data_IF_262567356354
#
_entry.id   IF_262567356354
#
_cell.length_a   1.000
_cell.length_b   1.000
_cell.length_c   1.000
_cell.angle_alpha   90.00
_cell.angle_beta   90.00
_cell.angle_gamma   90.00
#
_symmetry.space_group_name_H-M   'P 1'
#
loop_
_entity.id
_entity.type
_entity.pdbx_description
1 polymer ?
#
# COMPACT_ATOMS: atom_id res chain seq x y z
N UNK A 1 38.43 14.54 -44.93
CA UNK A 1 38.71 13.42 -43.31
C UNK A 1 37.66 13.78 -42.41
N UNK A 2 37.16 12.50 -41.95
CA UNK A 2 36.36 12.62 -40.90
C UNK A 2 34.83 11.96 -41.59
N UNK A 3 34.98 10.77 -41.71
CA UNK A 3 33.81 9.69 -42.04
C UNK A 3 34.12 8.56 -41.27
N UNK A 4 34.93 8.54 -40.17
CA UNK A 4 34.71 6.82 -39.43
C UNK A 4 34.32 7.61 -37.74
N UNK A 5 33.13 7.07 -37.79
CA UNK A 5 32.34 7.23 -36.39
C UNK A 5 31.21 6.24 -36.40
N UNK A 6 30.30 5.78 -37.31
CA UNK A 6 29.14 5.93 -37.17
C UNK A 6 28.78 4.54 -36.90
N UNK A 7 29.82 3.56 -37.36
CA UNK A 7 29.34 2.20 -37.07
C UNK A 7 29.34 1.48 -35.74
N UNK A 8 29.30 1.97 -34.57
CA UNK A 8 30.11 1.56 -33.22
C UNK A 8 28.91 2.22 -32.44
N UNK A 9 27.87 2.84 -32.40
CA UNK A 9 26.45 3.09 -31.54
C UNK A 9 25.30 2.62 -31.77
N UNK A 10 25.08 2.06 -33.20
CA UNK A 10 24.05 0.76 -33.32
C UNK A 10 23.61 -0.50 -32.28
N UNK A 11 24.97 -1.23 -32.00
CA UNK A 11 24.79 -2.22 -31.11
C UNK A 11 24.24 -1.68 -29.71
N UNK A 12 24.75 -1.04 -29.34
CA UNK A 12 25.11 -0.31 -27.81
C UNK A 12 23.27 0.36 -27.46
N UNK A 13 22.56 0.86 -28.73
CA UNK A 13 21.34 1.19 -28.61
C UNK A 13 20.02 0.06 -28.57
N UNK A 14 20.53 -0.86 -29.48
CA UNK A 14 19.74 -2.13 -29.51
C UNK A 14 20.05 -2.71 -28.10
N UNK A 15 21.00 -3.08 -27.59
CA UNK A 15 21.38 -3.68 -26.31
C UNK A 15 20.00 -3.15 -25.08
N UNK A 16 20.29 -1.51 -25.34
CA UNK A 16 19.45 -0.86 -24.22
C UNK A 16 18.18 -1.17 -24.54
N UNK A 17 17.38 -1.24 -25.90
CA UNK A 17 16.07 -1.31 -26.14
C UNK A 17 15.32 -2.60 -26.08
N UNK A 18 16.05 -3.52 -26.13
CA UNK A 18 16.19 -4.96 -25.53
C UNK A 18 15.75 -5.39 -24.20
N UNK A 19 16.81 -4.11 -22.90
CA UNK A 19 16.28 -4.51 -21.67
C UNK A 19 14.86 -3.56 -21.24
N UNK A 20 15.28 -2.75 -22.16
CA UNK A 20 13.63 -1.96 -21.74
C UNK A 20 12.40 -2.70 -21.86
N UNK A 21 12.60 -3.49 -23.06
CA UNK A 21 11.48 -3.88 -23.51
C UNK A 21 11.02 -5.67 -22.71
N UNK A 22 11.99 -6.38 -22.34
CA UNK A 22 12.12 -7.27 -21.42
C UNK A 22 11.48 -6.41 -20.17
N UNK A 23 11.81 -5.92 -19.43
CA UNK A 23 11.79 -4.97 -18.35
C UNK A 23 9.85 -4.45 -18.45
N UNK A 24 9.39 -4.50 -20.04
CA UNK A 24 7.89 -4.10 -19.58
C UNK A 24 7.17 -5.55 -19.94
N UNK A 25 7.42 -5.94 -19.75
CA UNK A 25 6.91 -7.59 -20.46
C UNK A 25 6.62 -8.21 -18.78
N UNK A 26 7.70 -8.31 -17.79
CA UNK A 26 7.37 -8.51 -16.59
C UNK A 26 6.54 -8.00 -15.72
N UNK A 27 6.38 -6.99 -16.04
CA UNK A 27 5.29 -5.91 -15.22
C UNK A 27 3.97 -6.28 -14.92
N UNK A 28 3.38 -7.14 -16.42
CA UNK A 28 2.31 -7.31 -16.93
C UNK A 28 1.67 -8.75 -16.46
N UNK A 29 2.61 -9.52 -15.60
CA UNK A 29 2.40 -11.17 -15.24
C UNK A 29 1.74 -11.20 -13.73
N UNK A 30 2.03 -9.81 -12.61
CA UNK A 30 1.80 -9.84 -11.49
C UNK A 30 0.58 -9.58 -11.23
N UNK A 31 -0.22 -9.19 -12.64
CA UNK A 31 -1.64 -8.51 -12.43
C UNK A 31 -3.12 -8.90 -12.45
N UNK A 32 -2.70 -10.22 -11.99
CA UNK A 32 -3.85 -11.12 -11.39
C UNK A 32 -3.94 -12.09 -10.30
N UNK A 33 -3.14 -11.33 -9.77
CA UNK A 33 -3.10 -12.22 -7.95
C UNK A 33 -4.22 -11.48 -7.61
N UNK A 34 -4.44 -10.33 -7.41
CA UNK A 34 -5.44 -9.87 -6.27
C UNK A 34 -7.23 -10.40 -7.45
N UNK A 35 -7.14 -10.68 -8.95
CA UNK A 35 -7.99 -11.27 -9.13
C UNK A 35 -8.94 -12.30 -8.35
N UNK A 36 -10.35 -11.99 -8.49
CA UNK A 36 -11.36 -12.98 -8.03
C UNK A 36 -12.52 -13.03 -8.50
N UNK A 37 -13.75 -13.85 -7.83
CA UNK A 37 -14.66 -13.57 -7.87
C UNK A 37 -15.34 -12.72 -7.25
N UNK A 38 -15.21 -11.43 -6.43
CA UNK A 38 -15.89 -10.59 -5.55
C UNK A 38 -16.41 -9.58 -6.11
N UNK A 39 -16.70 -8.51 -5.28
CA UNK A 39 -17.36 -7.21 -6.15
C UNK A 39 -17.86 -6.31 -4.86
N UNK A 40 -17.33 -5.54 -4.59
CA UNK A 40 -17.29 -4.37 -3.65
C UNK A 40 -18.28 -3.25 -4.37
N UNK A 41 -19.29 -2.08 -3.67
CA UNK A 41 -20.22 -1.18 -3.61
C UNK A 41 -19.70 -0.56 -3.10
N UNK A 42 -19.01 0.86 -3.62
CA UNK A 42 -18.66 2.36 -2.22
C UNK A 42 -19.67 3.06 -3.12
N UNK A 43 -19.99 3.95 -1.54
CA UNK A 43 -21.14 5.11 -1.64
C UNK A 43 -20.16 6.22 -0.98
N UNK A 44 -20.07 7.43 -1.34
CA UNK A 44 -19.38 8.79 -0.74
C UNK A 44 -20.66 9.40 0.00
N UNK A 45 -20.97 9.98 1.23
CA UNK A 45 -21.62 11.49 1.06
C UNK A 45 -20.98 12.44 1.95
N UNK A 46 -21.13 13.60 1.49
CA UNK A 46 -20.45 14.95 2.35
C UNK A 46 -21.67 15.81 2.72
N UNK A 47 -21.84 16.41 4.13
CA UNK A 47 -22.43 17.64 4.32
C UNK A 47 -24.25 16.87 3.63
N UNK A 48 -24.35 15.70 4.00
CA UNK A 48 -25.93 15.24 3.62
C UNK A 48 -25.88 14.98 1.81
N UNK A 49 -24.62 15.05 1.31
CA UNK A 49 -24.99 15.31 -0.38
C UNK A 49 -23.78 14.47 -0.85
N UNK A 50 -24.31 13.75 -2.15
CA UNK A 50 -23.30 12.74 -2.99
C UNK A 50 -21.98 13.11 -3.03
N UNK A 51 -21.08 12.37 -2.89
CA UNK A 51 -19.30 12.89 -3.22
C UNK A 51 -19.01 12.11 -4.63
N UNK A 52 -19.55 13.07 -5.74
CA UNK A 52 -19.07 12.52 -6.85
C UNK A 52 -17.65 12.65 -7.60
N UNK A 53 -17.21 11.92 -8.13
CA UNK A 53 -15.79 12.35 -8.78
C UNK A 53 -14.58 12.15 -7.73
N UNK A 54 -15.11 11.50 -6.97
CA UNK A 54 -13.53 11.51 -5.31
C UNK A 54 -12.84 9.66 -6.66
N UNK A 55 -11.92 10.21 -6.38
CA UNK A 55 -10.67 8.57 -6.59
C UNK A 55 -10.82 7.44 -5.77
N UNK A 56 -10.94 6.23 -5.69
CA UNK A 56 -11.09 5.32 -4.77
C UNK A 56 -9.83 4.14 -5.31
N UNK A 57 -9.19 3.93 -4.69
CA UNK A 57 -8.18 3.06 -4.78
C UNK A 57 -7.79 2.20 -3.90
N UNK A 58 -7.77 0.51 -4.42
CA UNK A 58 -8.04 -0.61 -3.59
C UNK A 58 -6.88 -1.29 -3.70
N UNK A 59 -5.93 -1.49 -2.19
CA UNK A 59 -5.19 -2.49 -2.41
C UNK A 59 -5.19 -3.86 -1.43
N UNK A 60 -4.96 -4.80 -2.18
CA UNK A 60 -4.87 -6.44 -1.54
C UNK A 60 -3.95 -6.75 -0.94
N UNK A 61 -3.95 -6.51 0.37
CA UNK A 61 -3.12 -6.77 1.81
C UNK A 61 -2.21 -8.21 1.81
N UNK A 62 -2.68 -9.26 1.32
CA UNK A 62 -2.23 -10.41 0.57
C UNK A 62 -1.29 -10.51 -0.28
N UNK A 63 -0.52 -9.62 -0.75
CA UNK A 63 0.15 -9.37 -1.75
C UNK A 63 1.73 -8.37 -1.14
N UNK A 64 2.39 -8.11 -1.39
CA UNK A 64 4.18 -7.77 -0.89
C UNK A 64 4.64 -7.24 -2.06
N UNK A 65 5.06 -6.04 -2.60
CA UNK A 65 4.09 -4.85 -2.10
C UNK A 65 2.82 -5.07 -2.98
N UNK A 66 1.64 -4.61 -1.95
CA UNK A 66 0.47 -4.60 -2.00
C UNK A 66 0.05 -3.97 -3.35
N UNK A 67 -0.81 -4.71 -3.98
CA UNK A 67 -1.49 -4.14 -5.15
C UNK A 67 -2.70 -4.15 -5.49
N UNK A 68 -3.56 -3.65 -6.49
CA UNK A 68 -4.87 -3.81 -6.36
C UNK A 68 -5.02 -3.40 -8.23
N UNK A 69 -6.49 -3.17 -8.52
CA UNK A 69 -7.17 -2.80 -10.04
C UNK A 69 -6.76 -1.63 -9.81
N UNK A 70 -6.67 -0.43 -11.07
CA UNK A 70 -6.96 0.56 -11.23
C UNK A 70 -7.52 1.46 -10.30
N UNK A 71 -7.36 2.62 -9.78
CA UNK A 71 -8.35 3.62 -9.43
C UNK A 71 -9.72 3.92 -9.83
N UNK A 72 -10.36 3.74 -9.43
CA UNK A 72 -11.86 3.88 -9.94
C UNK A 72 -12.43 5.52 -9.65
N UNK A 73 -13.38 6.27 -10.13
CA UNK A 73 -14.04 7.35 -9.71
C UNK A 73 -15.73 6.93 -9.69
N UNK A 74 -15.61 7.75 -8.61
CA UNK A 74 -17.56 7.70 -7.80
C UNK A 74 -17.94 8.67 -9.02
N UNK A 75 -19.53 7.85 -9.34
CA UNK A 75 -20.39 8.71 -10.22
C UNK A 75 -21.30 9.80 -10.15
N UNK A 76 -21.47 10.31 -10.30
CA UNK A 76 -22.25 12.21 -10.13
C UNK A 76 -23.20 11.37 -8.57
N UNK A 77 -23.34 10.42 -8.38
CA UNK A 77 -24.42 9.79 -7.49
C UNK A 77 -23.27 9.22 -5.83
N UNK A 78 -22.32 9.59 -6.43
CA UNK A 78 -21.11 9.22 -5.58
C UNK A 78 -21.03 7.69 -5.05
N UNK A 79 -21.16 6.79 -6.16
CA UNK A 79 -21.08 5.57 -6.12
C UNK A 79 -20.03 5.48 -7.45
N UNK A 80 -19.69 4.08 -6.97
CA UNK A 80 -18.66 3.36 -7.75
C UNK A 80 -18.59 1.54 -7.42
N UNK A 81 -18.67 0.76 -8.19
CA UNK A 81 -18.64 -0.47 -8.18
C UNK A 81 -17.24 -1.15 -8.57
N UNK A 82 -16.50 -1.81 -7.84
CA UNK A 82 -15.23 -2.59 -8.30
C UNK A 82 -15.42 -3.70 -8.54
N UNK A 83 -15.49 -4.88 -9.50
CA UNK A 83 -15.44 -6.15 -9.31
C UNK A 83 -14.17 -6.85 -10.24
N UNK A 84 -13.67 -8.16 -9.83
CA UNK A 84 -12.85 -8.92 -10.21
C UNK A 84 -11.88 -9.19 -8.62
N UNK A 85 -12.46 -8.89 -7.97
CA UNK A 85 -11.64 -8.55 -6.68
C UNK A 85 -11.19 -10.03 -5.92
N UNK A 86 -10.21 -10.51 -5.39
CA UNK A 86 -9.98 -11.54 -4.83
C UNK A 86 -10.78 -12.09 -3.33
N UNK A 87 -10.76 -13.08 -2.91
CA UNK A 87 -11.13 -12.76 -1.25
C UNK A 87 -10.39 -12.24 -0.14
N UNK A 88 -10.01 -11.65 0.82
CA UNK A 88 -9.74 -11.74 1.61
C UNK A 88 -9.59 -10.23 1.90
N UNK A 89 -8.32 -9.75 2.79
CA UNK A 89 -8.38 -8.05 3.32
C UNK A 89 -7.99 -7.36 2.39
N UNK A 90 -8.31 -6.00 1.90
CA UNK A 90 -8.00 -4.89 1.26
C UNK A 90 -8.17 -3.82 2.27
N UNK A 91 -6.92 -2.72 1.74
CA UNK A 91 -7.07 -1.24 2.05
C UNK A 91 -8.33 -1.05 0.56
N UNK A 92 -9.17 -0.02 1.50
CA UNK A 92 -9.64 0.94 0.57
C UNK A 92 -9.20 2.65 0.80
N UNK A 93 -8.87 3.69 -0.09
CA UNK A 93 -8.73 5.02 0.06
C UNK A 93 -9.92 5.80 -0.54
N UNK A 94 -10.06 6.61 -0.30
CA UNK A 94 -11.27 7.27 -0.68
C UNK A 94 -11.11 8.62 -0.90
N UNK A 95 -10.50 9.83 -1.65
CA UNK A 95 -9.91 10.82 -1.73
C UNK A 95 -10.61 11.65 -2.35
N UNK A 96 -10.54 12.91 -2.30
CA UNK A 96 -11.31 14.49 -2.99
C UNK A 96 -11.02 15.59 -2.14
N UNK A 97 -10.38 16.34 -3.38
CA UNK A 97 -10.37 18.08 -3.09
C UNK A 97 -11.15 18.64 -1.89
N UNK A 98 -10.85 19.03 -1.02
CA UNK A 98 -12.06 19.55 -0.12
C UNK A 98 -12.60 18.85 0.85
N UNK A 99 -12.30 17.68 0.83
CA UNK A 99 -12.74 16.52 1.43
C UNK A 99 -11.22 15.55 2.85
N UNK A 100 -11.54 15.29 3.87
CA UNK A 100 -10.79 14.21 4.46
C UNK A 100 -10.58 13.17 3.74
N UNK A 101 -9.27 12.78 3.41
CA UNK A 101 -9.49 11.51 2.81
C UNK A 101 -9.82 10.16 3.72
N UNK A 102 -10.93 9.68 3.36
CA UNK A 102 -11.10 8.26 3.78
C UNK A 102 -10.68 7.15 4.01
N UNK A 103 -10.00 6.03 4.82
CA UNK A 103 -9.41 5.24 4.29
C UNK A 103 -9.98 3.87 5.59
N UNK A 104 -10.14 2.86 4.89
CA UNK A 104 -10.70 1.45 5.44
C UNK A 104 -10.05 0.61 5.32
N UNK A 105 -9.35 -0.67 6.16
CA UNK A 105 -9.29 -1.83 5.83
C UNK A 105 -10.03 -2.83 6.31
N UNK A 106 -11.28 -4.10 4.91
CA UNK A 106 -12.02 -4.32 5.21
C UNK A 106 -11.98 -6.07 4.29
N UNK A 107 -12.62 -7.00 5.00
CA UNK A 107 -12.52 -8.04 4.28
C UNK A 107 -13.51 -8.62 3.57
N UNK A 108 -12.95 -8.54 2.15
CA UNK A 108 -14.18 -8.86 0.97
C UNK A 108 -14.25 -10.41 0.99
N UNK A 109 -15.46 -10.80 0.89
CA UNK A 109 -16.25 -11.94 0.34
C UNK A 109 -16.71 -11.81 -0.99
N UNK A 110 -16.88 -13.09 -1.91
CA UNK A 110 -18.24 -13.14 -2.80
C UNK A 110 -19.15 -13.07 -2.26
N UNK A 111 -19.38 -13.68 -1.31
CA UNK A 111 -21.38 -13.44 -1.00
C UNK A 111 -21.66 -12.92 0.13
N UNK A 112 -20.70 -12.47 0.72
CA UNK A 112 -21.08 -11.84 2.55
C UNK A 112 -21.15 -10.28 2.43
N UNK A 113 -21.10 -9.54 3.20
CA UNK A 113 -21.33 -8.27 3.63
C UNK A 113 -19.78 -7.70 3.96
N UNK A 114 -18.92 -7.00 3.37
CA UNK A 114 -17.77 -6.54 3.54
C UNK A 114 -17.67 -5.94 4.71
N UNK A 115 -16.93 -6.70 5.50
CA UNK A 115 -16.44 -6.87 7.29
C UNK A 115 -15.74 -5.40 7.36
N UNK A 116 -15.86 -4.40 8.15
CA UNK A 116 -14.66 -3.57 8.29
C UNK A 116 -13.90 -4.01 9.37
N UNK A 117 -13.00 -4.34 9.38
CA UNK A 117 -11.57 -4.30 10.09
C UNK A 117 -11.04 -2.98 10.82
N UNK A 118 -10.69 -1.95 10.42
CA UNK A 118 -10.48 -0.67 10.48
C UNK A 118 -11.01 1.03 9.97
N UNK A 119 -11.30 1.62 9.93
CA UNK A 119 -11.55 2.70 9.18
C UNK A 119 -11.01 4.38 9.91
N UNK A 120 -10.46 5.11 9.39
CA UNK A 120 -9.66 6.20 9.89
C UNK A 120 -10.12 7.53 8.43
N UNK A 121 -9.99 8.86 9.17
CA UNK A 121 -9.80 9.46 8.25
C UNK A 121 -8.66 10.55 8.18
N UNK A 122 -7.92 11.41 7.41
CA UNK A 122 -6.72 11.69 7.54
C UNK A 122 -7.17 13.29 6.90
N UNK A 123 -6.53 14.02 7.60
CA UNK A 123 -6.82 15.55 7.30
C UNK A 123 -6.07 15.58 6.17
N UNK A 124 -5.97 16.65 5.16
CA UNK A 124 -5.10 16.70 4.21
C UNK A 124 -5.23 18.41 3.96
N UNK A 125 -4.16 18.20 3.49
CA UNK A 125 -4.04 20.38 3.13
C UNK A 125 -5.12 20.45 1.98
N UNK A 126 -6.08 21.75 2.92
CA UNK A 126 -7.41 22.23 1.87
C UNK A 126 -8.44 20.93 2.47
N UNK A 127 -8.49 20.12 2.98
CA UNK A 127 -9.62 19.88 3.65
C UNK A 127 -9.93 20.20 4.39
N UNK A 128 -12.01 20.36 3.81
CA UNK A 128 -12.63 21.46 4.99
C UNK A 128 -13.50 20.41 5.27
N UNK A 129 -14.26 19.74 4.88
CA UNK A 129 -14.68 18.82 4.98
C UNK A 129 -14.82 17.04 5.29
N UNK A 130 -15.79 16.58 6.29
CA UNK A 130 -15.81 15.32 6.63
C UNK A 130 -16.47 14.49 5.01
N UNK A 131 -16.42 12.82 5.06
CA UNK A 131 -17.21 12.25 3.98
C UNK A 131 -17.06 11.10 5.15
N UNK A 132 -18.43 10.55 4.48
CA UNK A 132 -19.02 9.12 5.13
C UNK A 132 -18.70 8.40 3.81
N UNK A 133 -18.43 7.26 4.41
CA UNK A 133 -18.04 5.79 3.05
C UNK A 133 -19.12 4.90 3.91
N UNK A 134 -19.39 4.21 2.75
CA UNK A 134 -20.27 2.91 2.95
C UNK A 134 -19.95 2.09 1.66
N UNK A 135 -19.80 0.74 2.85
CA UNK A 135 -19.38 -0.45 1.79
C UNK A 135 -20.60 -1.28 1.91
N UNK A 136 -20.75 -1.76 0.67
CA UNK A 136 -22.12 -3.07 0.41
C UNK A 136 -21.35 -4.33 -1.15
N UNK A 137 -22.17 -5.12 -0.43
CA UNK A 137 -22.11 -6.38 -1.60
C UNK A 137 -22.33 -5.83 -2.74
N UNK A 138 -21.52 -6.10 -4.10
CA UNK A 138 -21.83 -5.50 -5.45
C UNK A 138 -22.78 -6.91 -5.65
N UNK A 139 -23.75 -6.85 -6.60
CA UNK A 139 -23.92 -7.91 -6.81
C UNK A 139 -23.05 -8.22 -8.23
N UNK A 140 -22.13 -9.50 -8.67
CA UNK A 140 -20.99 -9.70 -9.51
C UNK A 140 -22.12 -8.72 -10.94
N UNK A 141 -21.38 -8.29 -11.37
CA UNK A 141 -22.15 -7.41 -12.31
C UNK A 141 -21.15 -8.75 -13.43
N UNK A 142 -21.85 -9.63 -14.12
CA UNK A 142 -21.15 -10.91 -15.15
C UNK A 142 -19.85 -9.72 -15.79
N UNK A 143 -18.81 -10.27 -15.32
CA UNK A 143 -17.56 -9.35 -16.08
C UNK A 143 -17.87 -9.02 -16.57
N UNK A 144 -17.62 -7.08 -17.17
CA UNK A 144 -17.80 -6.53 -17.97
C UNK A 144 -16.85 -6.84 -19.04
N UNK A 145 -17.29 -7.51 -19.91
CA UNK A 145 -16.85 -7.82 -21.09
C UNK A 145 -15.03 -7.58 -21.62
N UNK A 146 -14.14 -8.61 -21.64
CA UNK A 146 -13.26 -7.88 -21.82
C UNK A 146 -13.16 -6.96 -22.89
N UNK A 147 -12.61 -6.25 -23.71
CA UNK A 147 -12.73 -4.94 -24.41
C UNK A 147 -12.09 -6.03 -25.19
N UNK A 148 -13.11 -5.88 -26.71
CA UNK A 148 -13.17 -6.82 -27.58
C UNK A 148 -11.57 -6.48 -28.24
N UNK A 149 -10.50 -7.41 -28.46
CA UNK A 149 -9.35 -7.30 -28.95
C UNK A 149 -9.54 -6.34 -29.77
N UNK A 150 -8.46 -5.49 -30.16
CA UNK A 150 -8.47 -4.46 -31.32
C UNK A 150 -8.29 -4.71 -32.79
N UNK A 151 -9.46 -4.16 -33.44
CA UNK A 151 -10.06 -5.18 -34.65
C UNK A 151 -8.86 -5.22 -35.40
N UNK A 152 -8.53 -6.21 -36.54
CA UNK A 152 -7.35 -6.45 -37.29
C UNK A 152 -7.09 -5.32 -38.01
N UNK A 153 -6.02 -4.83 -38.38
CA UNK A 153 -5.90 -3.58 -39.18
C UNK A 153 -5.99 -4.30 -40.71
N UNK A 154 -6.46 -3.31 -41.86
CA UNK A 154 -6.23 -4.40 -43.23
C UNK A 154 -4.41 -4.22 -43.24
N UNK A 155 -4.33 -5.98 -43.55
CA UNK A 155 -2.72 -5.85 -43.87
C UNK A 155 -2.02 -5.00 -45.21
N UNK A 156 -1.10 -4.32 -44.46
CA UNK A 156 -0.20 -3.28 -45.68
C UNK A 156 0.91 -4.31 -46.40
N UNK A 157 1.05 -3.97 -47.52
CA UNK A 157 1.47 -5.02 -48.52
C UNK A 157 3.08 -4.95 -47.83
N UNK A 158 3.80 -6.37 -47.78
CA UNK A 158 4.87 -7.02 -47.28
C UNK A 158 6.10 -6.36 -48.40
N UNK A 159 7.01 -5.85 -47.88
CA UNK A 159 8.46 -5.33 -48.57
C UNK A 159 9.48 -6.49 -48.77
N UNK A 160 9.97 -7.52 -49.77
CA UNK A 160 11.01 -7.89 -49.64
C UNK A 160 11.98 -7.87 -48.86
N UNK A 161 12.21 -8.80 -47.75
CA UNK A 161 13.47 -9.29 -46.88
C UNK A 161 15.05 -9.25 -47.32
N UNK A 162 15.67 -8.54 -47.09
CA UNK A 162 17.03 -8.22 -47.68
C UNK A 162 17.91 -9.50 -47.16
N UNK A 163 19.45 -9.68 -47.86
CA UNK A 163 19.78 -10.72 -47.05
C UNK A 163 20.60 -10.54 -45.96
N UNK A 164 21.32 -11.60 -44.92
CA UNK A 164 21.82 -11.52 -43.51
C UNK A 164 23.01 -11.44 -43.67
N UNK A 165 23.44 -10.02 -43.42
CA UNK A 165 25.08 -10.22 -42.92
C UNK A 165 26.16 -11.17 -42.67
N UNK A 166 26.98 -11.04 -43.22
CA UNK A 166 28.13 -11.95 -42.99
C UNK A 166 28.91 -11.41 -41.57
N UNK A 167 29.56 -12.71 -40.85
CA UNK A 167 29.87 -13.08 -39.88
C UNK A 167 31.09 -12.00 -39.10
N UNK A 168 31.70 -10.86 -38.59
CA UNK A 168 32.81 -10.32 -38.50
C UNK A 168 33.17 -11.18 -37.26
N UNK A 169 34.82 -11.13 -37.78
CA UNK A 169 35.57 -11.28 -36.50
C UNK A 169 35.47 -10.73 -35.20
N UNK A 170 35.96 -11.63 -34.13
CA UNK A 170 36.10 -10.76 -32.48
C UNK A 170 37.28 -9.75 -32.35
N UNK A 171 36.63 -8.87 -31.72
CA UNK A 171 37.24 -7.42 -31.39
C UNK A 171 38.44 -7.87 -30.38
N UNK A 172 39.40 -7.62 -29.97
CA UNK A 172 40.72 -7.19 -29.37
C UNK A 172 40.13 -6.68 -27.75
N UNK A 173 40.47 -7.21 -26.84
CA UNK A 173 40.54 -6.91 -25.26
C UNK A 173 40.69 -5.15 -25.07
N UNK A 174 40.24 -4.06 -24.44
CA UNK A 174 40.74 -2.94 -24.38
C UNK A 174 41.06 -2.96 -23.09
N UNK A 175 42.35 -1.79 -23.17
CA UNK A 175 43.53 -1.69 -22.07
C UNK A 175 42.70 -1.04 -20.84
N UNK A 176 43.00 -1.14 -19.68
CA UNK A 176 42.41 -0.48 -18.16
C UNK A 176 42.45 0.83 -18.32
N UNK A 177 41.50 2.01 -18.01
CA UNK A 177 41.64 3.39 -17.84
C UNK A 177 41.65 4.14 -16.61
N UNK A 178 42.81 4.45 -16.06
CA UNK A 178 43.09 5.65 -14.89
C UNK A 178 41.93 6.68 -14.76
N UNK A 179 41.69 6.95 -13.65
CA UNK A 179 40.88 7.79 -13.03
C UNK A 179 41.37 9.23 -13.07
N UNK A 180 40.41 10.47 -13.25
CA UNK A 180 40.86 11.81 -12.95
C UNK A 180 40.84 12.27 -11.94
N UNK A 181 41.54 12.76 -11.80
CA UNK A 181 41.55 14.14 -10.58
C UNK A 181 40.44 15.45 -10.84
N UNK A 182 39.90 15.37 -9.59
CA UNK A 182 39.22 16.86 -9.47
C UNK A 182 39.76 18.42 -9.86
N UNK A 183 38.84 19.18 -10.22
CA UNK A 183 38.80 20.24 -10.32
C UNK A 183 37.50 21.29 -10.16
N UNK A 184 38.24 22.46 -9.35
CA UNK A 184 36.68 23.46 -8.93
C UNK A 184 36.67 24.29 -9.95
N UNK A 185 35.38 24.97 -10.02
CA UNK A 185 34.93 25.90 -11.21
C UNK A 185 33.11 26.56 -10.61
N UNK A 186 32.91 27.43 -9.67
CA UNK A 186 33.52 28.95 -9.86
C UNK A 186 31.95 29.59 -11.06
N UNK A 187 31.22 30.21 -10.04
CA UNK A 187 30.12 31.33 -10.38
C UNK A 187 30.24 31.73 -11.88
N UNK A 188 28.35 31.78 -12.70
CA UNK A 188 28.75 32.95 -13.41
C UNK A 188 27.19 32.61 -14.23
N UNK A 189 26.22 33.36 -14.10
CA UNK A 189 25.83 33.55 -15.34
C UNK A 189 24.39 33.47 -16.43
N UNK A 190 22.93 33.65 -16.13
CA UNK A 190 21.78 33.60 -17.05
C UNK A 190 22.44 32.97 -18.22
N UNK A 191 20.75 32.07 -18.10
CA UNK A 191 20.31 33.06 -19.71
C UNK A 191 19.04 31.57 -20.17
N UNK A 192 17.30 32.31 -19.97
CA UNK A 192 16.58 31.44 -20.60
C UNK A 192 16.33 31.67 -22.18
N UNK A 193 16.31 30.83 -22.93
CA UNK A 193 14.94 30.73 -23.94
C UNK A 193 14.33 29.79 -24.04
N UNK A 194 13.22 29.35 -24.83
CA UNK A 194 11.91 28.49 -24.75
C UNK A 194 11.67 27.04 -25.87
N UNK A 195 10.61 26.83 -24.81
CA UNK A 195 10.11 25.62 -25.82
C UNK A 195 10.33 24.78 -27.54
N UNK A 196 10.72 23.65 -27.51
CA UNK A 196 10.54 23.03 -28.79
C UNK A 196 9.22 21.53 -27.90
N UNK A 197 8.11 21.55 -28.83
CA UNK A 197 7.57 20.48 -28.75
C UNK A 197 8.16 19.58 -29.75
N UNK A 198 8.04 18.02 -29.25
CA UNK A 198 8.60 17.08 -29.76
C UNK A 198 7.61 15.83 -29.67
N UNK A 199 6.94 15.51 -30.92
CA UNK A 199 5.84 14.85 -31.53
C UNK A 199 6.26 13.39 -31.18
N UNK A 200 5.80 12.29 -30.57
CA UNK A 200 6.21 11.08 -30.54
C UNK A 200 6.01 10.10 -31.76
N UNK A 201 7.10 9.91 -32.57
CA UNK A 201 7.49 8.72 -33.22
C UNK A 201 7.11 7.51 -33.14
N UNK A 202 6.34 6.25 -33.44
CA UNK A 202 5.75 5.54 -33.18
C UNK A 202 6.89 4.10 -33.21
N UNK A 203 6.79 3.15 -32.17
CA UNK A 203 7.72 2.19 -32.13
C UNK A 203 7.20 0.75 -33.10
N UNK A 204 7.96 0.18 -33.81
CA UNK A 204 7.39 -1.18 -34.49
C UNK A 204 6.92 -2.12 -33.27
N UNK A 205 6.23 -2.89 -33.71
CA UNK A 205 5.87 -3.87 -33.01
C UNK A 205 6.50 -5.70 -33.43
N UNK A 206 6.50 -6.55 -31.67
CA UNK A 206 6.73 -7.31 -32.11
C UNK A 206 6.53 -8.69 -33.08
N UNK A 207 6.92 -9.97 -33.63
CA UNK A 207 6.91 -10.80 -34.29
C UNK A 207 5.92 -11.70 -33.58
N UNK A 208 4.38 -12.03 -34.60
CA UNK A 208 3.20 -12.68 -34.33
C UNK A 208 3.62 -14.17 -34.61
N UNK A 209 3.01 -14.84 -33.55
CA UNK A 209 3.13 -16.78 -33.62
C UNK A 209 2.26 -17.14 -34.24
N UNK A 210 2.29 -18.25 -35.12
CA UNK A 210 1.39 -19.05 -36.46
C UNK A 210 0.34 -19.46 -35.92
N UNK A 211 -0.51 -19.51 -36.56
CA UNK A 211 -1.98 -19.99 -36.68
C UNK A 211 -2.45 -21.09 -35.76
N UNK A 212 -3.19 -21.46 -34.78
CA UNK A 212 -3.44 -22.88 -34.39
C UNK A 212 -4.46 -23.29 -35.25
N UNK A 213 -4.55 -24.60 -35.82
CA UNK A 213 -5.97 -25.21 -36.42
C UNK A 213 -7.08 -25.11 -35.71
N UNK A 214 -8.60 -24.75 -36.09
CA UNK A 214 -9.77 -24.68 -35.25
C UNK A 214 -10.43 -26.02 -35.44
N UNK A 215 -9.99 -26.74 -34.46
CA UNK A 215 -10.98 -28.08 -34.04
C UNK A 215 -12.59 -28.09 -34.25
N UNK A 216 -12.92 -28.97 -34.88
CA UNK A 216 -13.89 -29.22 -35.37
C UNK A 216 -14.70 -29.45 -34.01
N UNK A 217 -16.60 -29.08 -34.20
CA UNK A 217 -17.31 -29.19 -33.07
C UNK A 217 -17.29 -30.72 -32.85
N UNK A 218 -17.22 -31.10 -31.11
CA UNK A 218 -17.63 -32.70 -30.67
C UNK A 218 -19.22 -32.28 -30.53
N UNK A 219 -19.34 -33.78 -30.33
CA UNK A 219 -21.13 -34.12 -30.15
C UNK A 219 -21.50 -34.25 -28.74
N UNK A 220 -22.64 -33.93 -28.72
CA UNK A 220 -23.54 -33.50 -27.61
C UNK A 220 -23.59 -35.23 -26.95
N UNK A 221 -22.85 -34.61 -25.11
CA UNK A 221 -23.00 -35.69 -24.46
C UNK A 221 -23.96 -35.82 -23.69
N UNK A 222 -25.23 -37.24 -23.14
CA UNK A 222 -26.46 -37.19 -22.82
C UNK A 222 -25.70 -36.74 -21.31
N UNK A 223 -27.64 -36.06 -20.89
CA UNK A 223 -27.68 -35.84 -19.70
C UNK A 223 -27.60 -36.58 -18.30
N UNK A 224 -27.03 -36.66 -17.82
CA UNK A 224 -26.75 -36.91 -16.51
C UNK A 224 -27.64 -37.75 -15.17
N UNK A 225 -28.00 -38.82 -15.50
CA UNK A 225 -29.36 -39.18 -14.10
C UNK A 225 -28.87 -38.84 -12.70
N UNK A 226 -29.62 -38.58 -12.09
CA UNK A 226 -29.87 -37.83 -10.50
C UNK A 226 -29.89 -39.16 -9.62
N UNK A 227 -28.46 -39.68 -8.86
CA UNK A 227 -29.02 -40.57 -8.04
C UNK A 227 -29.83 -40.50 -6.85
N UNK A 228 -30.97 -41.32 -6.67
CA UNK A 228 -31.55 -41.58 -5.34
C UNK A 228 -30.93 -41.26 -3.92
N UNK A 229 -31.58 -40.03 -3.11
CA UNK A 229 -31.07 -40.02 -1.76
C UNK A 229 -30.84 -41.26 -1.06
N UNK A 230 -29.07 -40.93 -0.78
CA UNK A 230 -28.83 -42.15 0.19
C UNK A 230 -29.46 -42.03 1.85
N UNK A 231 -30.10 -43.23 2.18
CA UNK A 231 -30.64 -42.96 3.52
C UNK A 231 -29.44 -41.85 4.63
N UNK A 232 -30.13 -41.33 5.44
CA UNK A 232 -29.22 -40.71 6.75
C UNK A 232 -28.77 -41.91 7.59
N UNK A 233 -27.71 -41.37 8.42
CA UNK A 233 -26.90 -42.57 9.07
C UNK A 233 -27.91 -42.25 10.36
N UNK A 234 -28.08 -43.37 11.03
CA UNK A 234 -28.31 -42.99 12.72
C UNK A 234 -27.48 -42.77 13.10
N UNK A 235 -27.94 -41.42 14.20
CA UNK A 235 -26.91 -41.20 15.17
C UNK A 235 -26.04 -42.58 16.17
N UNK A 236 -25.07 -42.06 16.07
CA UNK A 236 -24.20 -42.75 16.87
C UNK A 236 -24.64 -42.15 18.43
N UNK A 237 -24.65 -43.18 19.13
CA UNK A 237 -24.77 -42.38 20.67
C UNK A 237 -23.85 -41.77 21.24
N UNK A 238 -24.08 -40.82 21.94
CA UNK A 238 -22.81 -39.79 22.38
C UNK A 238 -21.61 -40.38 23.76
N UNK A 239 -20.37 -40.71 23.40
CA UNK A 239 -19.45 -41.08 24.48
C UNK A 239 -19.90 -40.42 25.54
N UNK A 240 -19.67 -41.53 26.71
CA UNK A 240 -20.06 -41.01 28.25
C UNK A 240 -18.82 -40.11 28.83
N UNK A 241 -19.13 -38.76 29.13
CA UNK A 241 -18.25 -37.70 29.75
C UNK A 241 -17.24 -38.74 30.75
N UNK A 242 -15.78 -38.65 30.01
CA UNK A 242 -14.56 -38.61 30.91
C UNK A 242 -14.54 -38.00 32.06
N UNK A 243 -13.84 -38.76 33.14
CA UNK A 243 -14.02 -38.36 34.39
C UNK A 243 -13.16 -36.61 34.46
N UNK A 244 -13.70 -35.29 35.05
CA UNK A 244 -12.75 -34.01 35.38
C UNK A 244 -11.43 -34.13 35.52
N UNK A 245 -10.48 -33.76 34.80
CA UNK A 245 -9.29 -33.89 35.25
C UNK A 245 -9.35 -32.95 36.86
N UNK A 246 -8.43 -33.79 37.89
CA UNK A 246 -8.26 -32.87 38.99
C UNK A 246 -7.43 -31.33 38.55
N UNK A 247 -7.91 -30.40 39.85
CA UNK A 247 -7.60 -29.16 39.23
C UNK A 247 -6.21 -29.25 38.95
N UNK A 248 -5.78 -28.14 37.88
CA UNK A 248 -3.93 -28.20 38.24
C UNK A 248 -3.98 -26.81 39.29
N UNK A 249 -2.91 -27.39 39.43
CA UNK A 249 -2.03 -26.57 40.63
C UNK A 249 -2.06 -25.00 40.28
N UNK A 250 -2.54 -24.22 41.18
CA UNK A 250 -2.57 -22.79 40.89
C UNK A 250 -1.19 -22.38 40.67
N UNK A 251 -1.15 -21.52 39.13
CA UNK A 251 0.02 -20.87 38.84
C UNK A 251 0.41 -20.24 39.96
N UNK A 252 2.03 -20.31 40.26
CA UNK A 252 2.59 -19.33 40.99
C UNK A 252 2.66 -17.73 40.36
N UNK A 253 2.22 -16.82 41.02
CA UNK A 253 2.47 -15.81 40.44
C UNK A 253 3.58 -15.33 39.38
N UNK A 254 3.53 -15.05 38.20
CA UNK A 254 4.19 -14.96 37.24
C UNK A 254 4.92 -13.56 37.90
N UNK A 255 6.13 -13.35 38.57
CA UNK A 255 6.69 -11.76 38.39
C UNK A 255 6.81 -11.27 37.02
N UNK A 256 5.96 -10.64 36.70
CA UNK A 256 6.00 -9.63 35.62
C UNK A 256 7.52 -8.84 35.61
N UNK A 257 7.76 -9.75 34.25
CA UNK A 257 9.47 -9.42 34.04
C UNK A 257 9.05 -7.71 33.68
N UNK A 258 10.42 -7.06 34.77
CA UNK A 258 9.94 -5.73 35.18
C UNK A 258 10.17 -4.83 33.47
N UNK A 259 8.78 -4.14 33.25
CA UNK A 259 8.06 -3.30 32.11
C UNK A 259 9.41 -2.69 31.63
N UNK A 260 10.16 -2.87 30.39
CA UNK A 260 11.26 -2.49 30.05
C UNK A 260 11.40 -0.69 29.84
N UNK A 261 12.32 -0.35 30.85
CA UNK A 261 12.22 0.75 30.27
C UNK A 261 11.78 2.03 29.25
N UNK A 262 11.02 2.41 29.26
CA UNK A 262 10.45 3.40 28.13
C UNK A 262 11.67 4.55 27.68
N UNK A 263 12.75 4.66 27.30
CA UNK A 263 13.47 5.64 27.22
C UNK A 263 12.70 6.47 26.69
N UNK A 264 12.57 7.58 27.27
CA UNK A 264 11.84 8.75 26.91
C UNK A 264 10.61 9.45 26.24
N UNK A 265 10.28 10.23 27.10
CA UNK A 265 9.02 11.09 26.97
C UNK A 265 7.77 10.85 27.82
N UNK A 266 7.33 12.00 28.46
CA UNK A 266 5.97 12.25 29.34
C UNK A 266 4.80 11.46 28.36
N UNK A 267 4.27 10.26 28.80
CA UNK A 267 3.11 10.41 28.10
C UNK A 267 1.78 10.90 28.22
N UNK A 268 1.64 11.82 27.27
CA UNK A 268 -0.31 12.90 27.55
C UNK A 268 -1.19 12.37 27.06
N UNK A 269 -1.84 11.92 28.05
CA UNK A 269 -3.57 11.10 28.34
C UNK A 269 -4.31 12.60 28.33
N UNK A 270 -5.28 12.42 27.27
CA UNK A 270 -6.04 13.89 26.95
C UNK A 270 -7.11 12.85 26.04
N UNK A 271 -8.89 13.28 27.19
CA UNK A 271 -9.83 12.81 26.85
C UNK A 271 -10.66 13.66 26.50
N UNK A 272 -11.79 13.03 25.44
CA UNK A 272 -12.96 13.83 25.20
C UNK A 272 -13.68 14.39 26.53
N UNK A 273 -13.74 13.56 27.32
CA UNK A 273 -14.73 13.66 28.32
C UNK A 273 -14.30 14.68 29.72
N UNK A 274 -13.21 15.17 29.62
CA UNK A 274 -12.35 15.74 30.71
C UNK A 274 -12.01 17.56 29.52
N UNK A 275 -12.66 17.78 28.63
CA UNK A 275 -12.05 18.32 27.31
C UNK A 275 -10.62 18.61 26.95
N UNK A 276 -9.74 17.83 27.80
CA UNK A 276 -8.06 18.08 26.75
C UNK A 276 -7.85 17.51 26.11
N UNK A 277 -9.03 16.67 24.96
CA UNK A 277 -8.58 17.10 23.41
C UNK A 277 -9.99 17.13 22.68
N UNK A 278 -9.47 18.52 22.39
CA UNK A 278 -10.19 19.20 21.62
C UNK A 278 -10.72 18.24 20.05
N UNK A 279 -9.81 17.71 19.50
CA UNK A 279 -10.19 16.95 18.51
C UNK A 279 -10.66 15.46 18.61
N UNK A 280 -11.02 14.69 19.80
CA UNK A 280 -11.14 13.73 19.71
C UNK A 280 -13.05 13.47 19.71
N UNK A 281 -13.65 12.66 19.38
CA UNK A 281 -14.80 12.66 19.71
C UNK A 281 -15.52 11.98 20.78
N UNK A 282 -17.04 11.98 20.81
CA UNK A 282 -17.87 11.59 22.05
C UNK A 282 -17.30 10.33 22.37
N UNK A 283 -16.78 9.65 23.60
CA UNK A 283 -15.87 8.66 24.03
C UNK A 283 -14.57 8.26 23.64
N UNK A 284 -14.46 9.27 22.88
CA UNK A 284 -12.70 9.12 22.18
C UNK A 284 -11.76 9.36 23.74
N UNK A 285 -10.50 8.78 23.12
CA UNK A 285 -8.99 9.26 23.92
C UNK A 285 -7.97 9.48 22.87
N UNK A 286 -6.81 10.48 23.59
CA UNK A 286 -5.46 10.05 22.80
C UNK A 286 -4.55 9.62 23.83
N UNK A 287 -3.55 8.81 23.79
CA UNK A 287 -2.20 9.34 23.98
C UNK A 287 -1.50 10.07 23.06
N UNK A 288 -0.75 10.68 23.57
CA UNK A 288 0.55 11.41 23.35
C UNK A 288 2.09 10.96 24.16
N UNK A 289 3.11 10.88 22.87
CA UNK A 289 4.32 10.58 23.22
C UNK A 289 5.00 11.80 22.77
N UNK A 290 5.96 11.99 22.85
CA UNK A 290 7.12 13.50 22.77
C UNK A 290 8.82 12.41 22.08
N UNK A 291 9.68 12.95 21.57
CA UNK A 291 10.69 12.53 21.72
C UNK A 291 11.41 13.39 20.66
N UNK A 292 12.97 13.88 21.16
CA UNK A 292 13.93 14.44 20.25
C UNK A 292 14.97 13.56 19.77
N UNK A 293 14.71 14.15 18.03
CA UNK A 293 15.89 12.69 17.50
C UNK A 293 16.71 13.52 17.07
N UNK A 294 18.13 13.54 17.55
CA UNK A 294 19.33 13.65 16.93
C UNK A 294 19.44 13.61 15.27
N UNK A 295 20.22 13.85 14.90
CA UNK A 295 20.53 14.00 13.21
C UNK A 295 21.38 12.87 12.98
N UNK A 296 20.74 12.19 11.68
CA UNK A 296 21.63 11.01 11.11
C UNK A 296 21.30 10.49 9.45
N UNK A 297 21.74 8.87 9.98
CA UNK A 297 21.61 8.19 8.49
C UNK A 297 19.75 7.91 8.26
N UNK A 298 19.25 8.21 9.70
CA UNK A 298 17.52 7.92 9.64
C UNK A 298 17.63 6.12 9.44
N UNK A 299 15.85 5.55 9.89
CA UNK A 299 15.87 4.22 10.23
C UNK A 299 15.96 3.12 9.20
N UNK A 300 16.58 3.67 7.93
CA UNK A 300 17.54 2.82 6.77
C UNK A 300 16.11 1.84 6.63
N UNK A 301 16.40 1.15 4.96
CA UNK A 301 15.62 0.13 4.98
C UNK A 301 15.03 -1.14 5.83
N UNK A 302 15.46 -1.49 7.03
CA UNK A 302 14.84 -2.50 7.92
C UNK A 302 13.82 -1.90 8.98
N UNK A 303 13.28 -0.36 9.02
CA UNK A 303 12.58 -0.02 9.91
C UNK A 303 11.19 -0.50 10.14
N UNK A 304 10.42 -1.64 9.16
CA UNK A 304 9.79 -2.47 9.40
C UNK A 304 9.99 -3.48 10.18
N UNK A 305 11.39 -4.34 10.38
CA UNK A 305 11.84 -5.18 11.56
C UNK A 305 11.84 -4.55 12.55
N UNK A 306 12.59 -3.31 12.46
CA UNK A 306 12.38 -2.66 13.57
C UNK A 306 11.04 -2.55 14.33
N UNK A 307 10.14 -1.73 14.11
CA UNK A 307 8.92 -2.12 13.90
C UNK A 307 8.05 -3.33 14.70
N UNK A 308 8.63 -4.25 13.89
CA UNK A 308 8.24 -5.78 14.59
C UNK A 308 8.65 -6.11 16.08
N UNK A 309 10.29 -5.69 16.31
CA UNK A 309 10.91 -6.78 17.19
C UNK A 309 10.92 -5.52 18.09
N UNK A 310 10.82 -4.66 18.08
CA UNK A 310 10.15 -3.85 19.59
C UNK A 310 10.94 -3.77 20.14
N UNK A 311 12.53 -4.25 20.08
CA UNK A 311 13.58 -3.81 21.33
C UNK A 311 14.72 -3.55 20.70
N UNK A 312 15.00 -3.61 19.52
CA UNK A 312 16.14 -2.99 18.92
C UNK A 312 16.58 -1.80 19.11
N UNK A 313 17.43 -1.31 19.26
CA UNK A 313 18.15 -0.16 19.68
C UNK A 313 18.19 0.84 18.07
N UNK A 314 17.53 2.08 17.90
CA UNK A 314 17.47 2.37 16.43
C UNK A 314 18.79 2.75 15.93
N UNK A 315 18.94 2.77 15.07
CA UNK A 315 20.43 3.54 14.57
C UNK A 315 20.24 5.11 14.96
N UNK A 316 21.53 5.74 14.98
CA UNK A 316 21.00 6.89 14.68
C UNK A 316 20.82 7.98 14.40
N UNK A 317 19.97 9.08 14.21
CA UNK A 317 19.34 10.05 13.50
C UNK A 317 17.41 9.07 13.10
N UNK A 318 17.47 8.13 14.08
CA UNK A 318 15.73 7.46 14.14
C UNK A 318 15.95 7.16 15.71
N UNK A 319 13.81 7.31 15.79
CA UNK A 319 13.48 6.69 16.98
C UNK A 319 12.69 5.92 16.74
N UNK A 320 12.23 4.98 17.66
CA UNK A 320 10.60 4.19 17.67
C UNK A 320 10.07 4.64 18.54
N UNK A 321 8.99 5.66 18.53
CA UNK A 321 7.85 6.01 19.26
C UNK A 321 7.03 4.95 19.91
N UNK A 322 6.80 4.28 21.03
CA UNK A 322 5.96 3.47 21.30
C UNK A 322 5.16 3.93 22.25
N UNK A 323 3.65 3.45 22.27
CA UNK A 323 2.66 3.49 23.16
C UNK A 323 1.66 2.37 23.30
N UNK A 324 1.29 2.03 24.61
CA UNK A 324 0.18 0.87 24.51
C UNK A 324 -0.82 1.56 25.34
N UNK A 325 -1.69 0.84 24.53
CA UNK A 325 -3.33 1.03 24.79
C UNK A 325 -4.44 0.58 26.26
N UNK A 326 -4.84 1.22 26.69
CA UNK A 326 -5.19 0.70 27.83
C UNK A 326 -6.25 -0.78 27.51
N UNK A 327 -5.80 -1.29 28.12
CA UNK A 327 -7.07 -3.04 27.99
C UNK A 327 -8.08 -2.51 27.69
N UNK A 328 -8.61 -3.45 26.49
CA UNK A 328 -9.73 -3.52 26.15
C UNK A 328 -9.89 -2.54 25.20
N UNK A 329 -9.01 -1.25 24.79
CA UNK A 329 -8.97 0.11 24.05
C UNK A 329 -9.05 -0.55 22.75
N UNK A 330 -9.98 0.14 21.72
CA UNK A 330 -9.88 0.20 20.22
C UNK A 330 -8.96 1.53 19.85
N UNK A 331 -8.01 0.59 19.31
CA UNK A 331 -7.85 1.65 18.57
C UNK A 331 -8.49 2.62 16.92
N UNK A 332 -8.38 4.00 17.08
CA UNK A 332 -9.41 4.52 16.00
C UNK A 332 -8.66 4.98 15.09
N UNK A 333 -7.17 5.92 15.28
CA UNK A 333 -6.57 6.16 14.40
C UNK A 333 -5.21 7.60 14.82
N UNK A 334 -4.13 8.04 14.31
CA UNK A 334 -2.95 8.44 14.78
C UNK A 334 -2.94 9.50 14.03
N UNK A 335 -1.78 10.29 14.33
CA UNK A 335 -1.62 11.58 14.12
C UNK A 335 -0.01 11.96 14.39
N UNK A 336 0.63 12.32 13.15
CA UNK A 336 1.99 12.73 13.57
C UNK A 336 2.10 13.75 13.04
N UNK A 337 3.56 14.57 14.07
CA UNK A 337 4.03 16.02 13.75
C UNK A 337 5.09 16.14 14.35
N UNK A 338 5.62 16.88 13.76
CA UNK A 338 7.21 17.36 14.19
C UNK A 338 6.98 19.35 15.00
N UNK A 339 7.50 18.89 16.04
CA UNK A 339 7.36 20.38 16.40
C UNK A 339 9.05 21.07 15.93
N UNK A 340 8.30 22.08 15.68
CA UNK A 340 9.85 23.33 15.84
C UNK A 340 9.51 24.81 17.09
N UNK A 341 10.34 25.40 16.72
CA UNK A 341 10.33 26.87 17.73
C UNK A 341 9.03 27.52 17.40
N UNK A 342 8.20 27.13 16.60
CA UNK A 342 6.89 28.05 16.33
C UNK A 342 5.60 27.36 16.51
N UNK A 343 5.81 25.80 16.90
CA UNK A 343 4.58 25.26 16.89
C UNK A 343 4.91 23.76 16.41
N UNK A 344 4.06 22.78 16.31
CA UNK A 344 3.72 21.48 15.59
C UNK A 344 3.12 21.55 14.19
N UNK A 345 3.80 21.09 13.18
CA UNK A 345 3.55 20.53 11.91
C UNK A 345 2.54 18.86 11.78
N UNK A 346 1.97 19.20 11.19
CA UNK A 346 0.74 17.87 11.00
C UNK A 346 1.73 16.57 9.97
N UNK A 347 2.53 15.51 9.48
CA UNK A 347 3.12 14.85 8.72
C UNK A 347 2.31 14.04 8.44
N UNK A 348 2.51 13.44 7.40
CA UNK A 348 1.72 12.29 6.25
C UNK A 348 3.09 11.07 6.37
N UNK A 349 2.29 9.86 6.74
CA UNK A 349 2.93 8.65 6.91
C UNK A 349 3.79 8.59 5.64
N UNK A 350 5.02 8.11 5.03
CA UNK A 350 5.54 7.87 4.12
C UNK A 350 6.23 9.13 3.76
N UNK A 351 6.09 10.20 4.09
CA UNK A 351 6.12 11.66 3.12
C UNK A 351 7.01 12.40 4.12
N UNK A 352 7.92 13.37 3.60
CA UNK A 352 9.06 14.27 4.35
C UNK A 352 7.88 15.21 5.17
N UNK A 353 8.48 15.62 6.76
CA UNK A 353 7.75 16.30 6.95
C UNK A 353 8.39 18.51 6.32
N UNK A 354 7.43 19.10 6.94
CA UNK A 354 7.19 20.24 6.27
C UNK A 354 8.04 20.53 8.10
N UNK A 355 9.06 21.31 7.55
CA UNK A 355 10.54 21.78 8.48
C UNK A 355 11.80 20.17 8.87
N UNK A 356 10.82 19.44 8.01
CA UNK A 356 12.09 17.95 7.92
C UNK A 356 11.93 16.81 9.03
N UNK A 357 12.56 15.76 8.65
CA UNK A 357 11.87 14.58 9.30
C UNK A 357 10.87 14.37 8.50
N UNK A 358 11.31 12.65 8.69
CA UNK A 358 10.13 11.72 8.39
C UNK A 358 9.31 10.81 8.85
N UNK A 359 8.68 10.19 9.10
CA UNK A 359 7.41 9.31 9.14
C UNK A 359 7.46 8.34 7.97
N UNK A 360 8.30 7.27 7.84
CA UNK A 360 8.29 6.77 6.81
C UNK A 360 7.73 5.28 6.81
N UNK A 361 6.67 5.05 7.63
CA UNK A 361 5.49 4.33 7.72
C UNK A 361 4.38 4.54 8.45
N UNK A 362 3.33 4.02 7.82
CA UNK A 362 1.99 3.52 9.24
C UNK A 362 2.27 3.45 10.23
N UNK A 363 1.74 3.44 11.31
CA UNK A 363 2.18 2.95 12.73
C UNK A 363 1.73 1.40 12.89
N UNK A 364 2.76 0.58 13.12
CA UNK A 364 2.63 -0.76 13.59
C UNK A 364 2.07 -1.13 14.76
N UNK A 365 0.28 -2.12 14.67
CA UNK A 365 0.11 -2.39 15.61
C UNK A 365 0.04 -3.39 16.29
N UNK A 366 0.71 -3.63 17.14
CA UNK A 366 0.62 -5.09 17.88
C UNK A 366 -0.55 -5.46 19.26
N UNK A 367 -1.17 -6.89 19.23
CA UNK A 367 -1.71 -7.01 19.62
C UNK A 367 -1.45 -7.84 20.66
N UNK A 368 -1.49 -8.41 22.17
CA UNK A 368 -1.78 -9.26 23.14
C UNK A 368 -2.18 -9.50 23.67
N UNK A 369 -2.82 -10.84 24.58
CA UNK A 369 -3.36 -10.72 25.54
C UNK A 369 -4.43 -9.73 26.46
N UNK A 370 -4.94 -8.77 25.46
CA UNK A 370 -6.15 -7.53 26.01
C UNK A 370 -5.38 -6.23 25.60
N UNK A 371 -4.19 -6.02 25.34
CA UNK A 371 -2.90 -4.61 25.33
C UNK A 371 -3.35 -4.98 23.67
N UNK A 372 -2.68 -3.52 23.50
CA UNK A 372 -2.51 -2.90 21.98
C UNK A 372 -1.21 -2.34 21.99
N UNK A 373 -0.02 -2.72 21.48
CA UNK A 373 0.77 -1.74 21.82
C UNK A 373 0.70 -1.09 20.18
N UNK A 374 1.27 0.21 20.24
CA UNK A 374 1.21 0.93 18.91
C UNK A 374 2.53 1.66 18.69
N UNK A 375 3.60 1.53 18.13
CA UNK A 375 5.15 2.03 17.45
C UNK A 375 5.19 2.37 16.22
N UNK A 376 5.49 3.74 16.39
CA UNK A 376 5.67 4.53 15.11
C UNK A 376 7.76 4.40 14.76
N UNK A 377 7.93 4.52 13.55
CA UNK A 377 9.36 5.48 13.18
C UNK A 377 9.48 6.58 13.17
N UNK A 378 10.30 7.75 13.52
CA UNK A 378 10.92 8.66 13.16
C UNK A 378 12.24 9.07 12.51
N UNK A 379 12.46 9.42 11.56
CA UNK A 379 13.59 9.68 10.98
C UNK A 379 14.07 10.54 10.55
N UNK A 380 15.57 11.30 11.38
CA UNK A 380 15.60 13.21 10.87
C UNK A 380 16.99 13.05 10.17
N UNK A 381 16.73 13.02 8.70
CA UNK A 381 17.95 12.57 7.96
C UNK A 381 18.62 13.79 7.81
N UNK A 382 19.86 14.23 7.83
CA UNK A 382 20.52 15.46 7.55
C UNK A 382 21.61 15.42 8.49
N UNK A 383 22.13 16.87 8.66
CA UNK A 383 23.05 17.38 9.47
C UNK A 383 22.08 18.39 10.37
N UNK A 384 21.82 18.80 11.18
CA UNK A 384 20.92 19.95 11.77
C UNK A 384 20.97 19.24 13.09
N UNK A 385 20.00 20.26 13.93
CA UNK A 385 19.29 20.08 15.31
C UNK A 385 18.62 18.81 15.33
N UNK A 386 18.36 18.37 16.72
CA UNK A 386 17.46 17.40 17.21
C UNK A 386 16.14 17.83 16.76
N UNK A 387 15.31 17.29 16.11
CA UNK A 387 13.99 17.04 16.22
C UNK A 387 13.11 16.64 17.07
N UNK A 388 11.92 17.61 17.57
CA UNK A 388 10.97 16.68 18.30
C UNK A 388 9.66 15.96 17.45
N UNK A 389 9.85 15.13 17.70
CA UNK A 389 8.53 13.97 17.18
C UNK A 389 7.62 13.81 17.69
N UNK A 390 6.21 13.70 17.34
CA UNK A 390 5.47 13.54 18.60
C UNK A 390 4.14 12.60 17.95
N UNK A 391 4.08 11.38 18.23
CA UNK A 391 3.23 10.36 17.98
C UNK A 391 2.01 10.65 18.59
N UNK A 392 0.54 10.75 18.32
CA UNK A 392 -0.75 10.89 18.73
C UNK A 392 -1.43 9.38 18.57
N UNK A 393 -2.01 8.45 19.25
CA UNK A 393 -2.53 7.94 19.05
C UNK A 393 -4.32 8.10 20.02
N UNK A 394 -5.35 7.94 18.93
CA UNK A 394 -6.78 7.93 19.05
C UNK A 394 -7.09 6.37 19.32
N UNK A 395 -8.20 6.63 20.47
CA UNK A 395 -8.72 5.43 21.03
C UNK A 395 -10.28 5.64 21.34
N UNK A 396 -10.77 4.45 21.11
CA UNK A 396 -12.12 4.42 22.39
C UNK A 396 -11.87 3.18 23.17
N UNK A 397 -12.01 4.03 25.02
CA UNK A 397 -11.82 3.03 25.43
C UNK A 397 -12.97 1.71 25.81
N UNK A 398 -12.73 0.83 26.25
CA UNK A 398 -14.01 -0.46 26.67
C UNK A 398 -14.19 0.51 27.32
N UNK A 399 -15.82 0.48 27.30
CA UNK A 399 -16.77 1.73 28.62
C UNK A 399 -16.01 0.67 29.93
N UNK A 400 -15.68 1.64 30.80
CA UNK A 400 -15.70 0.97 32.49
C UNK A 400 -16.76 0.72 32.34
N UNK A 401 -17.28 -0.18 32.47
CA UNK A 401 -18.05 -0.72 33.25
C UNK A 401 -18.80 -0.41 34.53
N UNK A 402 -19.15 0.34 34.82
CA UNK A 402 -19.59 1.76 35.67
C UNK A 402 -19.88 0.52 37.06
#
# INVERSE_FOLDING_TARGET
>A
MSTANRATLLPLRLAALFVLLVSLSIAQAHAQIWQGPAALEIRAEGKGASVGGATVELLYLALDPPAGPPPAVLDAKGRVVVGGLAEGMWRVSVSRDGFMTFQAELDVRRDDKPTLAATFQQNVPGAVHMMKVRFERAKPSGAAPLPPPPAPRPAEPVKPAEPPPAEQPPAPEPPAEEAPMTHPTLLGMLAEPPAAEEEPEARPAPPVPAPVPVAAPAPVEPAPVEPAPTPAPTPTPAPTPAPAPAPAPLPAPVQTAPEPAVRGGSVLNRSYADRTCYECKPGEASLSIEEVVGSGPGCGPAVRDLLAAGAAEPPEGCAVLRLTLPAGARYTGYRYEVQERSGGVDCLAGRDCPGGGRWPLDPALVRSAGTTAVSAAFENPGTGAGRRAVLTIYYTGAERNP
#
